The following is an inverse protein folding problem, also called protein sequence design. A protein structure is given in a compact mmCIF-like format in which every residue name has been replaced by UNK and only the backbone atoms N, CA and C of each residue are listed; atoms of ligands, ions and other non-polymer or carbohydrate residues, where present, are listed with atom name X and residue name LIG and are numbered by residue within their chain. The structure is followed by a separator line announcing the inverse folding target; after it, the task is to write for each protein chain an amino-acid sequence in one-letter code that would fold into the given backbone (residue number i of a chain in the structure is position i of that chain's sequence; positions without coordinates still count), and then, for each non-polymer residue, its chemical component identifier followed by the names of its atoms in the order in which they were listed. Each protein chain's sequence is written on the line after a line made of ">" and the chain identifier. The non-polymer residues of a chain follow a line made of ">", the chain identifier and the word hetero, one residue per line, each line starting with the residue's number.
data_IF_280681891973
#
_entry.id   IF_280681891973
#
_cell.length_a   1.000
_cell.length_b   1.000
_cell.length_c   1.000
_cell.angle_alpha   90.00
_cell.angle_beta   90.00
_cell.angle_gamma   90.00
#
_symmetry.space_group_name_H-M   'P 1'
#
loop_
_entity.id
_entity.type
_entity.pdbx_description
1 polymer ?
#
# COMPACT_ATOMS: atom_id res chain seq x y z
N UNK A 1 2.38 22.06 10.05
CA UNK A 1 1.48 21.70 9.02
C UNK A 1 1.87 20.47 7.42
N UNK A 2 3.15 20.91 7.40
CA UNK A 2 3.67 20.14 5.60
C UNK A 2 4.00 18.63 6.35
N UNK A 3 4.72 18.30 7.17
CA UNK A 3 4.53 16.62 7.26
C UNK A 3 3.15 16.19 7.56
N UNK A 4 2.32 16.61 8.62
CA UNK A 4 1.04 15.97 8.55
C UNK A 4 0.27 16.15 7.14
N UNK A 5 0.06 17.00 6.37
CA UNK A 5 0.02 17.02 4.84
C UNK A 5 0.71 15.58 4.17
N UNK A 6 1.87 15.62 4.21
CA UNK A 6 2.74 14.34 3.47
C UNK A 6 2.46 13.18 4.12
N UNK A 7 1.87 13.33 5.71
CA UNK A 7 1.02 11.88 6.21
C UNK A 7 -0.21 11.82 5.70
N UNK A 8 -0.97 12.48 5.55
CA UNK A 8 -2.02 12.33 4.84
C UNK A 8 -2.23 11.56 3.02
N UNK A 9 -1.02 12.41 2.45
CA UNK A 9 -0.51 12.47 0.86
C UNK A 9 0.02 10.87 0.88
N UNK A 10 0.50 10.54 1.62
CA UNK A 10 0.73 8.70 2.11
C UNK A 10 -0.49 7.80 2.04
N UNK A 11 -1.59 8.28 2.30
CA UNK A 11 -2.63 6.97 2.49
C UNK A 11 -2.84 7.13 1.08
N UNK A 12 -2.94 8.21 -0.07
CA UNK A 12 -3.43 8.47 -1.28
C UNK A 12 -2.38 8.00 -2.24
N UNK A 13 -1.30 7.82 -1.38
CA UNK A 13 0.04 7.23 -2.34
C UNK A 13 0.09 5.66 -2.26
N UNK A 14 -0.18 5.24 -1.07
CA UNK A 14 -0.60 3.48 -0.96
C UNK A 14 -1.24 2.79 -1.78
N UNK A 15 -3.05 3.77 -1.90
CA UNK A 15 -3.83 3.26 -2.80
C UNK A 15 -3.27 3.42 -4.05
N UNK A 16 -2.39 4.25 -4.32
CA UNK A 16 -2.22 4.42 -5.50
C UNK A 16 -1.29 3.40 -6.36
N UNK A 17 -0.44 2.94 -5.64
CA UNK A 17 0.98 1.67 -5.46
C UNK A 17 0.32 0.74 -5.47
N UNK A 18 -0.69 0.55 -4.58
CA UNK A 18 -1.31 -1.07 -4.55
C UNK A 18 -2.38 -1.04 -5.69
N UNK A 19 -2.77 -0.19 -6.19
CA UNK A 19 -3.76 -0.58 -7.22
C UNK A 19 -3.36 -0.53 -8.85
N UNK A 20 -1.90 0.21 -8.78
CA UNK A 20 -2.04 0.36 -10.31
C UNK A 20 0.16 -0.12 -9.90
N UNK A 21 0.82 -0.36 -9.33
CA UNK A 21 1.90 -0.75 -9.49
C UNK A 21 1.72 -2.22 -8.68
N UNK A 22 1.53 -2.15 -7.90
CA UNK A 22 1.22 -3.74 -7.03
C UNK A 22 0.27 -4.73 -8.19
N UNK A 23 -0.57 -4.55 -8.08
CA UNK A 23 -1.45 -4.91 -8.98
C UNK A 23 -2.00 -4.22 -10.13
N UNK A 24 -0.62 -4.40 -11.22
CA UNK A 24 -0.25 -4.40 -12.55
C UNK A 24 -0.75 -5.24 -13.54
N UNK A 25 -1.02 -6.82 -13.12
CA UNK A 25 -1.66 -7.52 -13.14
C UNK A 25 -2.04 -7.77 -14.92
N UNK A 26 -3.27 -7.29 -15.08
CA UNK A 26 -3.26 -7.85 -16.85
C UNK A 26 -2.27 -6.76 -17.69
N UNK A 27 -1.46 -5.73 -17.28
CA UNK A 27 -1.12 -5.02 -17.80
C UNK A 27 0.21 -5.36 -17.85
N UNK A 28 1.03 -6.20 -17.67
CA UNK A 28 1.91 -6.65 -17.28
C UNK A 28 2.46 -7.14 -18.66
N UNK A 29 3.83 -6.80 -19.31
CA UNK A 29 4.32 -6.91 -20.89
C UNK A 29 5.00 -8.68 -20.12
N UNK A 30 4.90 -9.90 -21.28
CA UNK A 30 5.37 -10.87 -21.07
C UNK A 30 6.22 -11.50 -21.58
N UNK A 31 7.37 -11.05 -20.40
CA UNK A 31 8.67 -11.19 -20.23
C UNK A 31 9.05 -11.62 -18.88
N UNK A 32 10.26 -12.12 -18.69
CA UNK A 32 10.88 -12.59 -17.64
C UNK A 32 11.30 -11.56 -16.34
N UNK A 33 11.45 -10.62 -17.12
CA UNK A 33 11.65 -9.02 -16.50
C UNK A 33 10.42 -8.66 -15.50
N UNK A 34 9.23 -8.16 -16.73
CA UNK A 34 8.49 -7.60 -16.10
C UNK A 34 7.78 -8.63 -15.34
N UNK A 35 7.70 -10.00 -15.36
CA UNK A 35 6.84 -11.11 -14.24
C UNK A 35 7.78 -10.79 -13.26
N UNK A 36 9.16 -11.02 -12.80
CA UNK A 36 9.96 -10.78 -12.00
C UNK A 36 9.89 -9.52 -11.05
N UNK A 37 10.24 -8.76 -11.66
CA UNK A 37 9.74 -7.05 -10.97
C UNK A 37 8.27 -7.35 -10.26
N UNK A 38 7.14 -7.69 -10.84
CA UNK A 38 6.17 -8.19 -10.84
C UNK A 38 5.90 -8.88 -9.30
N UNK A 39 6.56 -9.92 -9.38
CA UNK A 39 6.82 -11.08 -8.28
C UNK A 39 7.72 -10.49 -7.00
N UNK A 40 8.52 -9.70 -6.89
CA UNK A 40 9.38 -8.73 -5.98
C UNK A 40 8.79 -8.13 -5.22
N UNK A 41 7.82 -7.24 -6.17
CA UNK A 41 7.16 -6.01 -5.81
C UNK A 41 5.56 -6.26 -4.83
N UNK A 42 5.27 -7.20 -5.15
CA UNK A 42 3.74 -7.97 -4.30
C UNK A 42 3.53 -9.21 -4.75
N UNK A 43 3.97 -9.51 -6.05
CA UNK A 43 3.61 -11.16 -6.25
C UNK A 43 3.69 -12.49 -5.35
N UNK A 44 4.48 -12.24 -4.68
CA UNK A 44 5.53 -13.21 -3.71
C UNK A 44 4.15 -12.77 -1.98
N UNK A 45 4.25 -11.67 -1.69
CA UNK A 45 3.07 -11.46 -1.15
C UNK A 45 1.89 -12.02 -0.81
N UNK A 46 1.36 -11.91 -2.00
CA UNK A 46 0.19 -12.62 -2.58
C UNK A 46 0.36 -14.40 -3.12
N UNK A 47 0.98 -14.95 -3.16
CA UNK A 47 1.56 -16.05 -3.15
C UNK A 47 2.11 -17.06 -2.22
N UNK A 48 2.62 -16.31 -0.82
CA UNK A 48 2.97 -16.63 0.22
C UNK A 48 2.46 -15.42 1.25
N UNK A 49 0.88 -15.64 1.74
CA UNK A 49 0.47 -14.23 2.04
C UNK A 49 1.10 -14.07 3.92
N UNK A 50 1.31 -15.78 4.05
CA UNK A 50 1.87 -15.74 5.63
C UNK A 50 2.85 -16.17 5.76
N UNK A 51 3.99 -15.73 4.93
CA UNK A 51 5.42 -15.73 5.18
C UNK A 51 5.68 -14.77 5.83
N UNK A 52 5.92 -14.48 7.25
CA UNK A 52 6.30 -13.27 8.02
C UNK A 52 7.89 -12.54 7.58
N UNK A 53 9.07 -13.30 6.41
CA UNK A 53 9.71 -12.32 5.96
C UNK A 53 9.57 -11.85 4.94
N UNK A 54 8.87 -12.47 4.20
CA UNK A 54 7.99 -11.47 2.42
C UNK A 54 6.78 -11.07 2.47
N UNK A 55 6.51 -10.63 3.49
CA UNK A 55 5.23 -9.16 3.46
C UNK A 55 6.05 -7.59 3.55
N UNK A 56 6.83 -7.13 4.33
CA UNK A 56 7.17 -5.40 4.48
C UNK A 56 8.24 -5.70 2.93
N UNK A 57 7.79 -4.24 2.57
CA UNK A 57 9.15 -4.20 1.65
C UNK A 57 10.57 -4.13 2.25
N UNK A 58 11.59 -4.86 1.74
CA UNK A 58 12.86 -5.02 1.82
C UNK A 58 13.34 -3.21 1.54
N UNK A 59 14.21 -2.49 2.31
CA UNK A 59 15.20 -1.28 2.28
C UNK A 59 15.63 -1.49 0.94
N UNK A 60 15.38 -1.77 -0.24
CA UNK A 60 16.78 -1.94 -1.12
C UNK A 60 15.37 -1.62 -2.01
N UNK A 61 14.11 -2.09 -2.35
CA UNK A 61 13.10 -1.95 -3.53
C UNK A 61 12.38 -0.97 -2.72
N UNK A 62 12.46 -0.08 -1.36
CA UNK A 62 12.02 0.45 -0.75
C UNK A 62 12.74 1.74 -1.08
N UNK A 63 13.85 1.94 -0.78
CA UNK A 63 15.23 3.07 -1.68
C UNK A 63 14.72 3.18 -3.20
N UNK A 64 14.50 1.93 -3.97
CA UNK A 64 14.20 2.20 -5.07
C UNK A 64 12.93 3.36 -5.54
N UNK A 65 11.93 2.79 -4.85
CA UNK A 65 10.47 3.12 -5.32
C UNK A 65 10.44 4.49 -4.28
N UNK A 66 11.14 4.90 -3.42
CA UNK A 66 10.78 5.85 -2.26
C UNK A 66 11.56 7.44 -2.98
N UNK A 67 12.40 6.96 -3.91
CA UNK A 67 13.59 8.14 -4.70
C UNK A 67 12.70 9.10 -5.90
N UNK A 68 11.89 8.13 -6.50
CA UNK A 68 11.16 9.26 -7.05
C UNK A 68 9.62 10.62 -6.59
N UNK A 69 9.69 9.69 -5.59
CA UNK A 69 8.94 10.80 -4.73
C UNK A 69 9.73 11.68 -3.59
N UNK A 70 10.93 11.38 -3.31
CA UNK A 70 11.79 12.54 -3.17
C UNK A 70 11.86 13.43 -3.72
N UNK A 71 12.17 13.36 -5.30
CA UNK A 71 12.49 14.30 -6.42
C UNK A 71 11.14 15.06 -6.40
N UNK A 72 10.10 14.29 -6.49
CA UNK A 72 8.65 15.05 -6.98
C UNK A 72 8.17 16.01 -6.13
N UNK A 73 8.86 15.46 -4.50
CA UNK A 73 8.39 16.61 -3.44
C UNK A 73 9.64 17.82 -3.71
N UNK A 74 10.63 17.48 -4.19
CA UNK A 74 11.66 18.52 -3.95
C UNK A 74 11.22 19.66 -5.45
N UNK A 75 10.60 19.00 -6.18
CA UNK A 75 10.05 19.73 -7.70
C UNK A 75 8.56 20.70 -7.27
N UNK A 76 7.72 19.76 -6.32
CA UNK A 76 6.42 20.22 -6.23
C UNK A 76 6.68 21.64 -5.06
N UNK A 77 7.48 21.45 -4.18
CA UNK A 77 7.79 22.14 -2.91
C UNK A 77 9.03 23.19 -3.14
N UNK A 78 9.47 23.55 -4.37
CA UNK A 78 10.38 23.86 -4.89
C UNK A 78 10.58 25.36 -4.18
N UNK A 79 9.83 25.97 -3.90
CA UNK A 79 9.85 27.49 -3.03
C UNK A 79 10.04 27.19 -1.43
N UNK A 80 10.11 26.17 -1.00
CA UNK A 80 10.45 26.01 0.18
C UNK A 80 11.56 24.61 0.59
N UNK A 81 12.84 24.71 0.67
CA UNK A 81 13.61 23.48 0.81
C UNK A 81 13.10 22.67 1.98
N UNK A 82 12.78 23.04 3.14
CA UNK A 82 11.72 22.91 4.32
C UNK A 82 10.83 21.79 4.33
N UNK A 83 10.02 23.12 3.42
CA UNK A 83 8.42 22.09 2.94
C UNK A 83 8.62 20.88 2.80
N UNK A 84 9.31 20.96 1.29
CA UNK A 84 9.29 19.77 0.34
C UNK A 84 10.07 18.65 1.48
N UNK A 85 11.61 18.92 2.07
CA UNK A 85 11.47 17.34 3.25
C UNK A 85 10.48 17.02 4.52
N UNK A 86 9.81 18.22 4.48
CA UNK A 86 8.93 18.25 5.91
C UNK A 86 7.96 17.33 5.06
N UNK A 87 7.03 17.30 4.06
CA UNK A 87 6.43 16.53 3.47
C UNK A 87 6.96 15.37 2.95
N UNK A 88 7.72 14.75 2.57
CA UNK A 88 8.73 13.59 2.59
C UNK A 88 8.80 12.68 4.08
N UNK A 89 9.07 13.60 4.39
CA UNK A 89 9.32 12.82 6.03
C UNK A 89 8.02 12.43 6.29
N UNK A 90 6.88 13.22 6.41
CA UNK A 90 5.45 12.67 6.45
C UNK A 90 5.07 12.00 5.81
N UNK A 91 5.31 11.62 4.49
CA UNK A 91 5.45 10.80 3.56
C UNK A 91 5.83 9.30 3.79
N UNK A 92 7.36 9.49 4.25
CA UNK A 92 7.69 8.03 4.91
C UNK A 92 7.12 7.51 6.27
N UNK A 93 6.98 8.27 7.36
CA UNK A 93 6.27 8.01 8.74
C UNK A 93 5.16 7.88 8.07
N UNK A 94 4.14 7.93 7.53
CA UNK A 94 3.18 7.13 6.86
C UNK A 94 3.43 6.16 6.02
N UNK A 95 4.24 5.64 5.15
CA UNK A 95 4.72 4.48 4.71
C UNK A 95 5.20 3.27 5.96
N UNK A 96 5.67 3.78 6.99
CA UNK A 96 6.08 3.12 8.27
C UNK A 96 4.98 2.56 8.92
N UNK A 97 3.75 3.79 8.99
CA UNK A 97 2.52 3.08 9.70
C UNK A 97 2.07 2.15 8.85
N UNK A 98 2.02 2.36 7.16
CA UNK A 98 1.40 1.11 6.59
C UNK A 98 2.20 -0.09 6.66
N UNK A 99 3.55 -0.07 6.73
CA UNK A 99 4.25 -1.51 6.44
C UNK A 99 3.64 -2.55 7.76
N UNK A 100 3.59 -1.60 8.65
CA UNK A 100 3.35 -2.15 10.15
C UNK A 100 1.96 -2.38 10.56
N UNK A 101 1.33 -1.92 9.94
CA UNK A 101 -0.33 -2.46 9.70
C UNK A 101 -0.58 -3.36 8.84
N UNK A 102 0.31 -3.46 8.23
CA UNK A 102 -0.03 -4.72 6.40
C UNK A 102 0.34 -5.85 7.60
N UNK A 103 1.87 -5.59 8.12
CA UNK A 103 2.13 -6.70 8.99
C UNK A 103 1.78 -7.61 9.64
N UNK A 104 1.07 -6.69 10.57
CA UNK A 104 0.10 -6.89 11.86
C UNK A 104 -1.72 -7.54 11.78
N UNK A 105 -1.57 -6.93 10.25
CA UNK A 105 -3.09 -7.26 9.86
C UNK A 105 -3.34 -8.97 9.69
N UNK A 106 -1.55 -9.79 8.76
CA UNK A 106 -1.82 -10.79 8.63
C UNK A 106 -1.17 -11.65 10.07
N UNK A 107 -0.33 -11.08 10.72
CA UNK A 107 0.56 -11.96 11.48
C UNK A 107 0.01 -11.68 13.39
N UNK A 108 -0.82 -10.86 13.36
CA UNK A 108 -1.77 -10.74 14.81
C UNK A 108 -2.93 -11.28 14.92
N UNK A 109 -3.26 -11.39 16.16
CA UNK A 109 -4.55 -11.18 17.16
C UNK A 109 -5.22 -9.83 17.62
N UNK A 110 -5.98 -8.95 16.58
CA UNK A 110 -6.04 -7.32 16.27
C UNK A 110 -7.09 -6.96 17.70
N UNK A 111 -7.22 -6.01 18.31
CA UNK A 111 -8.26 -5.48 19.37
C UNK A 111 -9.72 -5.45 18.28
N UNK A 112 -10.94 -5.43 19.05
CA UNK A 112 -11.91 -5.76 18.28
C UNK A 112 -12.34 -4.50 16.96
N UNK A 113 -11.61 -2.97 17.15
CA UNK A 113 -12.06 -2.20 16.53
C UNK A 113 -10.87 -2.03 15.07
N UNK A 114 -10.23 -2.78 15.15
CA UNK A 114 -8.81 -3.58 13.95
C UNK A 114 -9.42 -4.62 13.65
N UNK A 115 -10.50 -5.67 13.91
CA UNK A 115 -10.97 -6.71 13.09
C UNK A 115 -11.37 -6.42 11.98
N UNK A 116 -12.09 -5.54 11.71
CA UNK A 116 -12.48 -5.45 10.59
C UNK A 116 -11.82 -4.81 9.48
N UNK A 117 -10.57 -4.28 9.53
CA UNK A 117 -9.84 -4.08 8.94
C UNK A 117 -8.94 -5.32 8.21
N UNK A 118 -8.52 -6.44 9.57
CA UNK A 118 -7.82 -7.43 9.39
C UNK A 118 -8.69 -8.26 8.20
N UNK A 119 -10.08 -8.40 8.37
CA UNK A 119 -11.21 -8.86 7.43
C UNK A 119 -11.25 -8.51 6.50
N UNK A 120 -10.88 -7.06 6.39
CA UNK A 120 -11.42 -6.73 4.74
C UNK A 120 -10.06 -6.77 3.85
N UNK A 121 -8.40 -6.89 4.38
CA UNK A 121 -7.41 -7.08 3.64
C UNK A 121 -6.98 -8.69 3.56
N UNK A 122 -7.93 -9.54 4.36
CA UNK A 122 -7.95 -10.95 4.36
C UNK A 122 -8.82 -11.27 3.14
N UNK A 123 -9.66 -10.47 2.85
CA UNK A 123 -10.50 -10.74 2.23
C UNK A 123 -10.05 -10.35 0.55
N UNK A 124 -9.23 -9.10 0.09
CA UNK A 124 -8.38 -8.92 -0.75
C UNK A 124 -7.47 -9.72 -0.65
N UNK A 125 -6.83 -10.66 -0.11
CA UNK A 125 -5.93 -12.09 -0.78
C UNK A 125 -6.36 -12.81 -1.00
N UNK A 126 -8.03 -13.31 0.02
CA UNK A 126 -8.11 -14.80 -0.46
C UNK A 126 -9.49 -15.01 -0.89
N UNK A 127 -10.00 -13.90 -1.51
CA UNK A 127 -11.55 -13.54 -2.00
C UNK A 127 -11.67 -12.59 -3.14
N UNK A 128 -10.88 -11.89 -3.31
CA UNK A 128 -10.87 -10.64 -4.44
C UNK A 128 -9.79 -10.07 -4.10
N UNK A 129 -8.90 -9.99 -5.20
CA UNK A 129 -7.70 -9.26 -5.41
C UNK A 129 -8.20 -8.11 -6.28
N UNK A 130 -8.76 -8.23 -7.11
CA UNK A 130 -9.18 -6.91 -8.10
C UNK A 130 -9.76 -5.73 -6.77
N UNK A 131 -9.97 -6.02 -5.82
CA UNK A 131 -10.98 -4.99 -5.04
C UNK A 131 -10.19 -4.45 -3.35
N UNK A 132 -10.45 -3.97 -2.64
CA UNK A 132 -9.74 -3.41 -1.32
C UNK A 132 -8.26 -3.33 -1.18
N UNK A 133 -8.06 -2.27 -1.88
CA UNK A 133 -6.43 -1.54 -2.11
C UNK A 133 -5.85 -0.79 -1.23
N UNK A 134 -7.03 -0.40 -0.16
CA UNK A 134 -6.49 0.24 0.97
C UNK A 134 -6.58 -0.80 2.31
N UNK A 135 -5.22 -0.64 2.55
CA UNK A 135 -4.18 -1.30 3.59
C UNK A 135 -5.10 -0.69 5.15
N UNK A 136 -4.37 0.80 5.29
CA UNK A 136 -4.78 1.21 6.46
C UNK A 136 -5.92 1.77 6.53
N UNK A 137 -6.69 2.17 5.27
CA UNK A 137 -8.31 2.51 5.80
C UNK A 137 -8.94 2.67 4.20
N UNK A 138 -10.64 2.15 4.50
CA UNK A 138 -11.25 2.06 3.62
C UNK A 138 -11.41 3.08 2.70
N UNK A 139 -10.89 4.28 2.83
CA UNK A 139 -11.55 5.65 2.47
C UNK A 139 -11.04 5.91 1.09
N UNK A 140 -10.20 5.48 0.53
CA UNK A 140 -10.12 5.78 -1.09
C UNK A 140 -10.89 4.26 -1.79
N UNK A 141 -10.76 2.90 -1.42
CA UNK A 141 -11.75 2.79 -1.43
C UNK A 141 -13.03 2.83 -2.24
N UNK A 142 -13.34 3.35 -0.92
CA UNK A 142 -14.74 3.94 -1.76
C UNK A 142 -15.19 5.40 -2.41
N UNK A 143 -14.19 6.26 -2.29
CA UNK A 143 -13.93 7.29 -3.51
C UNK A 143 -13.54 7.00 -4.52
N UNK A 144 -13.53 6.22 -5.21
CA UNK A 144 -12.48 5.18 -6.22
C UNK A 144 -13.59 4.14 -6.39
N UNK A 145 -14.53 3.97 -6.05
CA UNK A 145 -15.54 2.41 -6.05
C UNK A 145 -14.98 1.11 -6.07
N UNK A 146 -13.88 0.71 -5.18
CA UNK A 146 -13.35 -0.86 -4.84
C UNK A 146 -13.41 -1.38 -3.95
N UNK A 147 -14.61 -0.85 -2.78
CA UNK A 147 -14.57 -1.09 -1.88
C UNK A 147 -15.61 -2.53 -1.94
N UNK A 148 -14.59 -3.38 -1.14
CA UNK A 148 -14.75 -5.07 -0.88
C UNK A 148 -16.23 -5.22 -0.56
N UNK A 149 -17.70 -5.65 -0.93
CA UNK A 149 -18.50 -5.74 -0.66
C UNK A 149 -18.45 -6.88 0.13
N UNK A 150 -19.26 -6.99 1.46
CA UNK A 150 -19.07 -8.27 2.02
C UNK A 150 -20.37 -9.34 1.05
N UNK A 151 -20.22 -10.56 0.68
CA UNK A 151 -20.89 -10.90 0.23
C UNK A 151 -22.32 -11.54 0.89
N UNK A 152 -23.31 -10.79 0.76
CA UNK A 152 -24.67 -11.05 1.93
C UNK A 152 -24.89 -12.38 1.16
N UNK A 153 -24.85 -13.64 2.27
CA UNK A 153 -25.43 -14.78 2.20
C UNK A 153 -26.60 -14.93 2.41
N UNK A 154 -27.51 -14.45 1.41
CA UNK A 154 -29.60 -14.72 1.76
C UNK A 154 -29.17 -15.80 1.96
N UNK A 155 -29.86 -16.12 3.09
CA UNK A 155 -30.30 -17.30 3.71
C UNK A 155 -31.81 -18.10 2.93
#
# INVERSE_FOLDING_TARGET
>A
MHFIGGFFLWSLLEYVLHRFLFHLDDYLPNNRVGITAHFLLHGIHHYLPMDKYRLVMPPTLFVVLATPFWKLARIVFAYNWYAGTAVYCGGIFGYICYDLTHYFLHHQNLPLWYKDLKKYHLQHHFLDYELGFGVTSKFWDRVFGTELVPVVKTA
#
